data_IF_177426858336
#
_entry.id   IF_177426858336
#
_cell.length_a   1.000
_cell.length_b   1.000
_cell.length_c   1.000
_cell.angle_alpha   90.00
_cell.angle_beta   90.00
_cell.angle_gamma   90.00
#
_symmetry.space_group_name_H-M   'P 1'
#
loop_
_entity.id
_entity.type
_entity.pdbx_description
1 polymer ?
#
# COMPACT_ATOMS: atom_id res chain seq x y z
N UNK A 1 8.30 -12.87 -25.95
CA UNK A 1 7.67 -11.70 -26.53
C UNK A 1 7.72 -10.58 -25.90
N UNK A 2 8.64 -10.02 -26.80
CA UNK A 2 9.52 -8.68 -26.07
C UNK A 2 8.19 -7.26 -25.83
N UNK A 3 8.10 -7.11 -24.71
CA UNK A 3 7.21 -5.92 -24.61
C UNK A 3 7.84 -4.70 -25.34
N UNK A 4 6.60 -4.00 -26.09
CA UNK A 4 6.67 -3.25 -26.53
C UNK A 4 6.61 -1.99 -25.33
N UNK A 5 7.87 -0.95 -25.95
CA UNK A 5 8.31 0.12 -25.29
C UNK A 5 7.31 0.85 -26.19
N UNK A 6 6.08 1.41 -25.37
CA UNK A 6 4.96 2.60 -25.32
C UNK A 6 6.15 3.59 -24.67
N UNK A 7 6.95 4.38 -25.81
CA UNK A 7 7.31 5.39 -25.66
C UNK A 7 6.56 6.27 -26.31
N UNK A 8 5.67 7.05 -24.71
CA UNK A 8 5.11 8.29 -25.36
C UNK A 8 6.11 9.25 -25.51
N UNK A 9 6.27 9.27 -27.48
CA UNK A 9 6.76 11.03 -27.73
C UNK A 9 5.99 11.77 -27.45
N UNK A 10 5.74 12.23 -26.12
CA UNK A 10 5.31 13.54 -25.79
C UNK A 10 6.10 14.78 -26.19
N UNK A 11 5.98 15.74 -26.46
CA UNK A 11 6.90 17.03 -26.54
C UNK A 11 7.66 17.50 -25.72
N UNK A 12 9.30 17.91 -25.76
CA UNK A 12 9.58 18.52 -24.22
C UNK A 12 9.17 19.59 -23.92
N UNK A 13 7.90 18.78 -22.90
CA UNK A 13 7.65 19.45 -22.32
C UNK A 13 8.22 19.22 -20.70
N UNK A 14 8.35 20.35 -20.04
CA UNK A 14 9.03 20.44 -18.71
C UNK A 14 8.94 19.63 -17.92
N UNK A 15 9.21 18.28 -17.67
CA UNK A 15 8.94 17.37 -16.86
C UNK A 15 8.34 18.41 -14.90
N UNK A 16 7.14 18.00 -14.29
CA UNK A 16 6.62 18.55 -13.56
C UNK A 16 7.25 18.12 -11.93
N UNK A 17 7.92 18.92 -11.41
CA UNK A 17 8.73 18.99 -10.00
C UNK A 17 7.87 17.03 -9.16
N UNK A 18 6.65 17.50 -9.09
CA UNK A 18 6.18 16.57 -8.28
C UNK A 18 6.19 14.87 -9.13
N UNK A 19 6.89 14.69 -10.71
CA UNK A 19 7.18 13.57 -11.50
C UNK A 19 8.51 13.03 -10.75
N UNK A 20 9.22 13.68 -10.34
CA UNK A 20 10.59 13.31 -9.82
C UNK A 20 10.53 12.99 -8.61
N UNK A 21 11.42 11.49 -8.10
CA UNK A 21 11.62 11.88 -6.68
C UNK A 21 12.79 12.96 -5.86
N UNK A 22 11.95 12.26 -4.72
CA UNK A 22 12.68 13.78 -3.42
C UNK A 22 13.98 13.69 -4.07
N UNK A 23 14.89 14.65 -3.40
CA UNK A 23 16.46 14.78 -3.53
C UNK A 23 16.83 13.25 -2.42
N UNK A 24 17.85 12.69 -2.96
CA UNK A 24 18.48 11.46 -2.12
C UNK A 24 18.55 11.75 -0.21
N UNK A 25 19.19 13.02 0.06
CA UNK A 25 19.46 13.44 1.00
C UNK A 25 18.17 13.58 1.96
N UNK A 26 16.81 13.90 1.60
CA UNK A 26 15.41 13.64 2.27
C UNK A 26 15.00 12.33 3.25
N UNK A 27 15.88 11.58 2.44
CA UNK A 27 16.03 9.75 2.84
C UNK A 27 16.54 10.11 4.22
N UNK A 28 17.40 10.77 5.00
CA UNK A 28 18.21 10.75 5.95
C UNK A 28 16.77 11.45 7.25
N UNK A 29 16.50 12.33 6.54
CA UNK A 29 15.13 12.57 7.78
C UNK A 29 14.33 11.80 8.01
N UNK A 30 13.60 10.85 6.83
CA UNK A 30 13.18 9.72 7.03
C UNK A 30 13.42 8.84 8.17
N UNK A 31 15.25 8.53 7.56
CA UNK A 31 15.77 6.95 8.86
C UNK A 31 16.03 8.25 10.09
N UNK A 32 16.22 9.26 10.33
CA UNK A 32 16.33 10.29 11.57
C UNK A 32 14.87 10.13 12.53
N UNK A 33 13.90 10.08 11.80
CA UNK A 33 12.51 9.78 12.29
C UNK A 33 12.30 8.29 12.96
N UNK A 34 13.08 7.38 12.04
CA UNK A 34 12.66 5.98 12.72
C UNK A 34 13.30 5.22 13.44
N UNK A 35 14.80 6.14 13.81
CA UNK A 35 15.43 5.10 14.59
C UNK A 35 15.34 5.23 16.04
N UNK A 36 14.29 5.87 17.18
CA UNK A 36 13.96 6.03 18.27
C UNK A 36 13.08 4.77 18.20
N UNK A 37 12.49 4.81 17.06
CA UNK A 37 10.82 3.83 17.11
C UNK A 37 11.37 2.15 16.72
N UNK A 38 12.44 1.70 15.98
CA UNK A 38 13.04 0.61 15.58
C UNK A 38 13.73 -0.29 17.43
N UNK A 39 13.94 1.06 17.97
CA UNK A 39 14.18 0.30 19.46
C UNK A 39 13.09 0.51 20.06
N UNK A 40 11.98 0.81 20.20
CA UNK A 40 10.91 0.61 21.27
C UNK A 40 9.89 -0.01 20.52
N UNK A 41 10.61 -0.70 19.47
CA UNK A 41 9.38 -2.32 18.98
C UNK A 41 9.81 -3.26 19.27
N UNK A 42 9.88 -3.84 20.88
CA UNK A 42 9.82 -5.38 21.27
C UNK A 42 8.50 -5.73 22.03
N UNK A 43 7.12 -5.21 21.50
CA UNK A 43 6.05 -5.48 21.67
C UNK A 43 5.50 -6.44 20.68
N UNK A 44 4.74 -7.56 21.30
CA UNK A 44 4.19 -8.33 20.76
C UNK A 44 3.75 -8.29 19.51
N UNK A 45 3.73 -8.82 17.53
CA UNK A 45 3.86 -8.09 16.51
C UNK A 45 2.54 -9.20 16.12
N UNK A 46 1.49 -10.08 17.06
CA UNK A 46 0.32 -10.04 16.61
C UNK A 46 -1.12 -9.43 16.08
N UNK A 47 -2.12 -10.10 15.67
CA UNK A 47 -3.37 -8.91 15.30
C UNK A 47 -3.60 -8.08 16.57
N UNK A 48 -4.44 -7.24 16.31
CA UNK A 48 -4.62 -5.87 16.97
C UNK A 48 -6.39 -5.73 16.46
N UNK A 49 -7.44 -5.53 17.40
CA UNK A 49 -8.95 -4.83 17.36
C UNK A 49 -9.60 -6.16 18.09
N UNK A 50 -10.95 -6.10 18.05
CA UNK A 50 -11.74 -6.38 18.47
C UNK A 50 -11.80 -8.09 17.19
N UNK A 51 -12.49 -9.26 18.04
CA UNK A 51 -12.02 -10.48 17.59
C UNK A 51 -13.16 -10.89 16.02
N UNK A 52 -13.76 -10.04 16.57
CA UNK A 52 -15.08 -9.92 15.76
C UNK A 52 -15.16 -8.90 14.16
N UNK A 53 -14.52 -7.94 14.56
CA UNK A 53 -14.18 -7.35 13.96
C UNK A 53 -13.72 -7.60 12.24
N UNK A 54 -13.82 -6.52 11.00
CA UNK A 54 -13.69 -7.11 9.59
C UNK A 54 -12.12 -6.47 9.63
N UNK A 55 -11.45 -7.84 8.83
CA UNK A 55 -9.97 -8.36 8.79
C UNK A 55 -9.27 -7.09 8.11
N UNK A 56 -8.09 -6.87 8.51
CA UNK A 56 -7.31 -5.81 7.72
C UNK A 56 -6.01 -6.45 7.61
N UNK A 57 -4.75 -6.35 6.85
CA UNK A 57 -3.94 -6.94 6.42
C UNK A 57 -3.38 -5.87 5.86
N UNK A 58 -1.62 -5.59 6.77
CA UNK A 58 -0.84 -4.49 6.41
C UNK A 58 0.44 -4.73 6.35
N UNK A 59 0.78 -4.61 5.13
CA UNK A 59 1.56 -4.75 3.97
C UNK A 59 3.15 -3.61 4.52
N UNK A 60 4.08 -3.72 4.93
CA UNK A 60 5.26 -2.61 5.32
C UNK A 60 5.88 -2.69 4.07
N UNK A 61 6.28 -1.41 4.11
CA UNK A 61 7.47 -0.99 2.44
C UNK A 61 8.99 -2.03 2.67
N UNK A 62 9.85 -1.36 1.87
CA UNK A 62 10.87 -2.11 1.63
C UNK A 62 11.47 -1.80 2.78
N UNK A 63 12.58 -2.56 3.52
CA UNK A 63 13.42 -2.72 4.92
C UNK A 63 12.60 -2.48 6.08
N UNK A 64 11.32 -2.81 5.86
CA UNK A 64 10.07 -2.58 6.64
C UNK A 64 9.79 -3.91 7.35
N UNK A 65 9.41 -3.77 8.48
CA UNK A 65 8.83 -5.21 9.13
C UNK A 65 7.29 -4.80 9.77
N UNK A 66 6.73 -5.89 10.03
CA UNK A 66 5.29 -5.64 10.85
C UNK A 66 5.58 -5.15 12.45
N UNK A 67 6.72 -4.53 12.86
CA UNK A 67 6.96 -3.79 13.39
C UNK A 67 6.92 -2.46 13.30
N UNK A 68 7.48 -1.79 12.24
CA UNK A 68 7.15 -0.42 11.64
C UNK A 68 6.03 -0.55 11.06
N UNK A 69 4.90 -1.26 11.35
CA UNK A 69 3.47 -1.04 10.90
C UNK A 69 2.56 -1.65 11.81
N UNK A 70 3.33 -1.31 13.00
CA UNK A 70 2.50 -1.69 14.52
C UNK A 70 1.80 -0.16 14.96
N UNK A 71 2.10 1.42 14.33
CA UNK A 71 0.65 2.23 14.88
C UNK A 71 0.03 2.46 13.73
N UNK A 72 -0.04 2.01 12.56
CA UNK A 72 -1.19 1.82 11.82
C UNK A 72 -2.07 1.02 12.00
N UNK A 73 -1.46 -0.40 12.72
CA UNK A 73 -2.09 -1.32 12.73
C UNK A 73 -3.03 -1.33 14.07
N UNK A 74 -2.33 -0.66 14.93
CA UNK A 74 -3.39 -0.02 16.34
C UNK A 74 -3.98 0.91 15.63
N UNK A 75 -4.17 2.04 14.67
CA UNK A 75 -4.91 2.85 14.33
C UNK A 75 -6.34 2.24 13.69
N UNK A 76 -5.98 1.32 13.33
CA UNK A 76 -6.93 0.33 12.34
C UNK A 76 -8.09 -0.03 13.46
N UNK A 77 -7.25 -0.54 14.48
CA UNK A 77 -7.92 -1.98 15.87
C UNK A 77 -8.51 -0.78 16.22
N UNK A 78 -8.09 0.47 16.62
CA UNK A 78 -9.63 1.48 17.33
C UNK A 78 -10.57 1.96 16.31
N UNK A 79 -10.25 2.04 15.18
CA UNK A 79 -11.58 1.89 14.16
C UNK A 79 -12.15 0.90 14.08
N UNK A 80 -11.91 0.06 14.39
CA UNK A 80 -13.07 -1.44 14.82
C UNK A 80 -12.78 -2.21 14.02
N UNK A 81 -11.48 -2.30 13.29
CA UNK A 81 -10.58 -3.68 12.53
C UNK A 81 -10.06 -4.11 13.20
N UNK A 82 -9.94 -5.74 13.01
CA UNK A 82 -9.11 -7.01 13.18
C UNK A 82 -7.94 -6.65 12.17
N UNK A 83 -6.71 -5.85 12.61
CA UNK A 83 -5.72 -5.59 11.97
C UNK A 83 -4.35 -6.52 12.36
N UNK A 84 -4.48 -7.49 11.10
CA UNK A 84 -3.06 -8.56 10.86
C UNK A 84 -1.95 -7.62 10.14
N UNK A 85 -0.81 -8.38 10.96
CA UNK A 85 0.44 -8.15 10.23
C UNK A 85 0.30 -9.28 9.39
N UNK A 86 1.64 -8.66 8.18
CA UNK A 86 1.47 -9.53 6.84
C UNK A 86 2.42 -11.37 7.42
N UNK A 87 3.12 -11.20 8.31
CA UNK A 87 3.62 -12.18 8.65
C UNK A 87 4.77 -13.12 8.02
N UNK A 88 6.04 -12.00 7.32
CA UNK A 88 6.92 -12.81 6.11
C UNK A 88 8.02 -12.22 7.02
N UNK A 89 8.19 -11.31 7.72
CA UNK A 89 9.45 -10.59 8.44
C UNK A 89 9.65 -9.39 8.00
N UNK A 90 11.22 -9.10 7.39
CA UNK A 90 11.49 -8.22 6.90
C UNK A 90 11.01 -8.04 4.96
N UNK A 91 10.51 -7.14 4.54
CA UNK A 91 10.80 -7.10 3.05
C UNK A 91 11.76 -6.92 2.48
N UNK A 92 12.28 -7.54 1.63
CA UNK A 92 13.50 -7.19 1.15
C UNK A 92 13.62 -7.04 -0.22
N UNK A 93 12.45 -6.91 -1.03
CA UNK A 93 11.62 -6.58 -1.72
C UNK A 93 10.84 -7.62 -2.36
N UNK A 94 10.75 -7.41 -3.82
CA UNK A 94 9.88 -8.47 -4.27
C UNK A 94 10.83 -10.04 -4.46
N UNK A 95 10.23 -11.08 -4.61
CA UNK A 95 10.39 -12.43 -4.94
C UNK A 95 9.74 -12.82 -5.32
N UNK A 96 10.33 -14.57 -6.24
CA UNK A 96 9.26 -15.26 -6.88
C UNK A 96 7.86 -15.51 -6.41
N UNK A 97 7.89 -16.32 -5.30
CA UNK A 97 6.99 -16.43 -4.13
C UNK A 97 6.25 -15.60 -3.16
N UNK A 98 6.85 -14.45 -2.87
CA UNK A 98 6.23 -13.20 -2.31
C UNK A 98 4.72 -13.30 -2.32
N UNK A 99 3.94 -13.28 -3.58
CA UNK A 99 2.48 -13.22 -3.75
C UNK A 99 1.75 -14.17 -3.56
N UNK A 100 2.61 -15.63 -3.72
CA UNK A 100 1.85 -16.81 -3.37
C UNK A 100 1.76 -16.77 -1.69
N UNK A 101 2.71 -16.77 -1.21
CA UNK A 101 3.03 -16.19 0.47
C UNK A 101 1.89 -15.25 0.65
N UNK A 102 1.85 -14.26 0.33
CA UNK A 102 0.50 -13.04 0.59
C UNK A 102 -0.47 -13.80 0.06
N UNK A 103 -1.41 -14.46 -0.74
CA UNK A 103 -2.27 -15.40 -1.16
C UNK A 103 -2.64 -16.39 -0.34
N UNK A 104 -1.49 -16.96 0.84
CA UNK A 104 -2.15 -17.81 1.55
C UNK A 104 -1.96 -16.78 2.97
N UNK A 105 -1.48 -16.13 3.57
CA UNK A 105 -1.68 -15.17 4.28
C UNK A 105 -3.38 -14.46 3.82
N UNK A 106 -3.87 -14.05 2.61
CA UNK A 106 -5.38 -13.81 2.40
C UNK A 106 -6.09 -14.76 2.53
N UNK A 107 -5.92 -16.12 2.58
CA UNK A 107 -6.91 -17.28 2.64
C UNK A 107 -6.57 -17.59 3.97
N UNK A 108 -5.71 -17.57 4.98
CA UNK A 108 -5.94 -17.70 6.55
C UNK A 108 -7.08 -16.53 6.99
N UNK A 109 -6.80 -15.59 5.94
CA UNK A 109 -7.66 -14.03 7.09
C UNK A 109 -8.88 -14.46 6.56
N UNK A 110 -9.54 -14.57 5.36
CA UNK A 110 -10.19 -15.14 4.98
C UNK A 110 -11.69 -15.55 5.66
N UNK A 111 -12.18 -15.05 6.12
CA UNK A 111 -13.63 -15.75 7.09
C UNK A 111 -15.01 -15.94 6.27
N UNK A 112 -15.52 -15.67 4.80
CA UNK A 112 -16.40 -15.34 4.18
C UNK A 112 -16.36 -13.82 3.72
N UNK A 113 -15.74 -12.67 4.62
CA UNK A 113 -16.05 -11.71 4.60
C UNK A 113 -14.37 -11.10 4.08
N UNK A 114 -14.79 -10.33 2.55
CA UNK A 114 -13.18 -9.67 2.30
C UNK A 114 -12.76 -8.99 3.14
N UNK A 115 -11.58 -9.07 3.16
CA UNK A 115 -10.21 -8.28 3.69
C UNK A 115 -9.89 -6.99 2.77
N UNK A 116 -9.63 -6.29 3.71
CA UNK A 116 -9.29 -4.67 3.96
C UNK A 116 -7.65 -5.05 3.62
N UNK A 117 -7.36 -4.20 2.26
CA UNK A 117 -5.65 -4.31 2.15
C UNK A 117 -4.87 -3.02 2.53
N UNK A 118 -4.63 -2.69 3.22
CA UNK A 118 -3.37 -1.50 3.91
C UNK A 118 -1.72 -1.85 3.71
N UNK A 119 -1.42 -1.15 2.34
CA UNK A 119 -0.11 -1.01 2.01
C UNK A 119 0.48 0.13 2.24
N UNK A 120 1.57 0.36 2.89
CA UNK A 120 3.13 0.98 2.66
C UNK A 120 3.78 1.21 1.71
N UNK A 121 4.29 2.24 1.29
CA UNK A 121 5.15 1.86 0.12
C UNK A 121 5.62 0.95 -0.84
N UNK A 122 6.32 0.28 -0.61
CA UNK A 122 6.49 -1.07 -1.38
C UNK A 122 5.13 -2.17 -1.02
N UNK A 123 4.97 -2.13 0.15
CA UNK A 123 3.95 -2.95 0.40
C UNK A 123 2.17 -2.72 -0.45
N UNK A 124 2.26 -1.61 -0.39
CA UNK A 124 0.89 -1.00 -1.31
C UNK A 124 1.01 -1.36 -2.85
N UNK A 125 2.57 -1.50 -3.31
CA UNK A 125 2.47 -2.31 -4.70
C UNK A 125 1.76 -4.17 -4.68
N UNK A 126 2.57 -4.45 -3.48
CA UNK A 126 2.21 -5.78 -2.88
C UNK A 126 0.55 -5.77 -3.00
N UNK A 127 -0.33 -4.85 -2.41
CA UNK A 127 -1.80 -5.05 -2.32
C UNK A 127 -2.01 -4.64 -3.50
N UNK A 128 -1.96 -4.00 -4.34
CA UNK A 128 -2.99 -4.19 -5.79
C UNK A 128 -2.46 -4.96 -6.94
N UNK A 129 -1.22 -6.09 -6.41
CA UNK A 129 -0.40 -6.96 -7.27
C UNK A 129 -2.10 -8.29 -6.79
N UNK A 130 -2.04 -8.51 -5.04
CA UNK A 130 -2.83 -9.71 -4.42
C UNK A 130 -4.21 -9.05 -4.77
N UNK A 131 -4.59 -7.99 -5.21
CA UNK A 131 -6.34 -7.51 -5.44
C UNK A 131 -6.90 -7.87 -6.82
N UNK A 132 -5.80 -7.68 -7.43
CA UNK A 132 -5.64 -8.43 -9.07
C UNK A 132 -5.62 -10.14 -9.01
N UNK A 133 -5.27 -9.97 -8.33
CA UNK A 133 -5.08 -11.98 -8.45
C UNK A 133 -6.24 -12.74 -7.59
N UNK A 134 -7.21 -11.82 -6.39
CA UNK A 134 -8.03 -12.20 -5.43
C UNK A 134 -8.84 -11.39 -5.02
N UNK A 135 -9.16 -10.70 -6.17
CA UNK A 135 -10.75 -9.81 -6.26
C UNK A 135 -11.66 -10.17 -5.07
N UNK A 136 -11.98 -11.27 -5.48
CA UNK A 136 -13.02 -11.75 -4.68
C UNK A 136 -13.25 -11.92 -2.81
N UNK A 137 -11.78 -11.83 -2.68
CA UNK A 137 -11.26 -11.90 -1.61
C UNK A 137 -11.04 -10.85 -0.77
N UNK A 138 -10.52 -9.99 -1.42
CA UNK A 138 -10.56 -8.00 -0.81
C UNK A 138 -11.44 -7.15 -1.03
N UNK A 139 -11.72 -6.42 0.10
CA UNK A 139 -12.60 -5.65 0.17
C UNK A 139 -12.63 -4.38 -0.19
N UNK A 140 -11.22 -3.64 -0.21
CA UNK A 140 -10.55 -2.77 -0.52
C UNK A 140 -9.20 -2.56 -1.16
N UNK A 141 -8.69 -1.67 -1.74
CA UNK A 141 -6.80 -1.64 -1.44
C UNK A 141 -6.61 -0.36 -1.23
N UNK A 142 -5.71 0.08 0.18
CA UNK A 142 -5.55 1.27 0.33
C UNK A 142 -3.99 1.27 0.59
N UNK A 143 -3.52 2.61 -0.75
CA UNK A 143 -1.91 2.51 -0.53
C UNK A 143 -1.62 3.87 0.45
N UNK A 144 -0.52 4.01 0.84
CA UNK A 144 0.16 4.94 1.87
C UNK A 144 1.34 4.66 1.19
N UNK A 145 1.88 6.05 0.29
CA UNK A 145 2.75 6.79 -0.25
C UNK A 145 3.46 5.91 -0.91
N UNK A 146 2.61 5.08 -1.98
CA UNK A 146 3.07 3.68 -2.49
C UNK A 146 3.47 4.09 -4.33
N UNK A 147 4.62 3.79 -4.39
CA UNK A 147 4.65 4.02 -6.16
C UNK A 147 4.52 3.46 -7.08
N UNK A 148 2.91 3.77 -7.24
CA UNK A 148 2.25 2.63 -8.15
C UNK A 148 2.07 3.19 -9.66
N UNK A 149 2.18 4.46 -10.00
CA UNK A 149 2.09 5.14 -10.93
C UNK A 149 3.23 5.74 -11.58
N UNK A 150 3.29 6.00 -12.36
CA UNK A 150 4.67 6.45 -13.64
C UNK A 150 6.24 5.69 -13.66
N UNK A 151 6.79 6.52 -14.16
CA UNK A 151 8.38 5.62 -14.23
C UNK A 151 8.97 5.28 -13.10
N UNK A 152 8.99 4.13 -12.82
CA UNK A 152 9.39 3.32 -11.68
C UNK A 152 10.71 3.73 -11.55
N UNK A 153 11.69 4.05 -12.55
CA UNK A 153 13.06 4.58 -12.08
C UNK A 153 13.36 5.44 -11.74
N UNK A 154 12.73 6.80 -11.83
CA UNK A 154 12.20 8.10 -11.42
C UNK A 154 11.59 8.20 -10.50
N UNK A 155 10.53 7.44 -9.62
CA UNK A 155 9.83 8.01 -9.10
C UNK A 155 10.30 7.54 -7.78
N UNK A 156 11.04 7.30 -7.34
CA UNK A 156 11.96 6.84 -6.05
C UNK A 156 13.29 7.01 -6.15
N UNK A 157 13.82 7.89 -4.44
CA UNK A 157 15.07 7.89 -4.60
C UNK A 157 15.40 6.65 -3.74
N UNK A 158 15.05 5.39 -3.84
CA UNK A 158 15.54 4.26 -3.30
C UNK A 158 15.87 2.80 -3.99
N UNK A 159 15.49 3.41 -5.43
CA UNK A 159 15.48 2.33 -6.63
C UNK A 159 16.55 1.68 -6.29
N UNK A 160 18.12 2.53 -6.68
CA UNK A 160 19.22 1.58 -6.52
C UNK A 160 19.56 0.61 -5.31
N UNK A 161 19.27 1.06 -4.02
CA UNK A 161 19.25 0.13 -3.02
C UNK A 161 18.23 -1.06 -3.19
N UNK A 162 16.88 -0.51 -3.38
CA UNK A 162 15.92 -1.75 -3.55
C UNK A 162 16.76 -2.83 -4.57
N UNK A 163 16.58 -2.36 -6.19
CA UNK A 163 17.77 -3.49 -6.65
C UNK A 163 18.81 -3.99 -6.66
N UNK A 164 20.08 -3.63 -5.83
CA UNK A 164 20.89 -4.33 -5.42
C UNK A 164 20.34 -5.12 -4.43
N UNK A 165 19.27 -5.08 -3.37
CA UNK A 165 18.65 -5.92 -2.79
C UNK A 165 17.91 -7.15 -2.79
N UNK A 166 16.97 -6.24 -3.76
CA UNK A 166 15.78 -7.53 -4.13
C UNK A 166 16.51 -8.47 -5.31
N UNK A 167 17.70 -8.34 -5.90
CA UNK A 167 17.99 -8.68 -6.81
C UNK A 167 17.77 -9.02 -8.02
N UNK A 168 17.08 -7.70 -8.86
CA UNK A 168 16.40 -7.59 -9.89
C UNK A 168 15.78 -5.94 -10.35
N UNK A 169 15.59 -5.75 -11.42
CA UNK A 169 15.69 -4.66 -12.29
C UNK A 169 14.09 -3.89 -11.73
N UNK A 170 13.29 -2.93 -11.56
CA UNK A 170 12.28 -2.68 -10.98
C UNK A 170 11.12 -2.82 -12.00
N UNK A 171 11.29 -3.21 -12.94
CA UNK A 171 11.07 -3.50 -15.01
C UNK A 171 10.72 -4.97 -14.85
N UNK A 172 11.64 -5.75 -14.09
CA UNK A 172 11.95 -7.23 -14.45
C UNK A 172 11.57 -7.82 -12.75
N UNK A 173 10.74 -7.58 -12.61
CA UNK A 173 10.30 -8.08 -11.23
C UNK A 173 9.76 -9.90 -11.49
N UNK A 174 10.19 -10.55 -10.31
CA UNK A 174 10.05 -11.79 -10.17
C UNK A 174 8.69 -12.60 -11.06
N UNK A 175 7.72 -11.15 -11.16
CA UNK A 175 6.27 -12.18 -10.91
C UNK A 175 5.93 -11.23 -12.54
N UNK A 176 5.20 -11.50 -13.09
CA UNK A 176 3.99 -10.44 -13.75
C UNK A 176 3.42 -9.33 -13.14
N UNK A 177 3.20 -8.48 -13.09
CA UNK A 177 2.94 -7.22 -13.03
C UNK A 177 0.99 -7.40 -13.30
N UNK A 178 0.25 -7.08 -12.79
CA UNK A 178 -0.97 -6.76 -13.33
C UNK A 178 -0.91 -5.33 -13.85
N UNK A 179 -2.08 -4.74 -15.13
CA UNK A 179 -1.62 -3.23 -15.06
C UNK A 179 -2.98 -2.56 -14.56
N UNK A 180 -2.74 -1.28 -14.69
CA UNK A 180 -4.43 -0.57 -14.24
C UNK A 180 -4.50 -0.57 -12.91
N UNK A 181 -5.75 -0.16 -12.37
CA UNK A 181 -6.79 -0.22 -11.33
C UNK A 181 -7.02 -1.70 -10.84
N UNK A 182 -6.69 -2.13 -9.52
CA UNK A 182 -7.37 -3.37 -9.12
C UNK A 182 -9.26 -3.43 -8.86
N UNK A 183 -9.60 -4.56 -9.29
CA UNK A 183 -10.98 -4.60 -9.89
C UNK A 183 -11.66 -4.40 -8.49
N UNK A 184 -11.29 -3.86 -7.64
CA UNK A 184 -11.93 -3.89 -6.30
C UNK A 184 -11.84 -1.89 -6.19
N UNK A 185 -12.54 -1.28 -5.15
CA UNK A 185 -12.56 -0.02 -4.33
C UNK A 185 -10.71 0.39 -3.89
N UNK A 186 -10.31 1.64 -4.71
CA UNK A 186 -8.73 1.68 -4.43
C UNK A 186 -8.81 3.39 -3.89
N UNK A 187 -8.15 3.36 -2.64
CA UNK A 187 -7.51 4.55 -1.85
C UNK A 187 -5.89 4.88 -2.21
N UNK A 188 -5.85 5.86 -2.48
CA UNK A 188 -4.45 6.18 -1.96
C UNK A 188 -4.04 7.42 -1.75
N UNK A 189 -3.30 7.03 -0.52
CA UNK A 189 -2.66 8.25 0.58
C UNK A 189 -1.28 9.24 -0.30
N UNK A 190 -1.21 10.06 -0.51
CA UNK A 190 -0.06 10.44 -0.88
C UNK A 190 0.54 12.01 -0.14
N UNK A 191 1.65 12.06 -0.20
CA UNK A 191 1.94 13.67 0.37
C UNK A 191 3.13 14.13 -0.35
N UNK A 192 2.83 15.27 -0.12
CA UNK A 192 3.88 16.87 -1.18
C UNK A 192 5.15 16.29 -0.08
N UNK A 193 5.40 16.06 1.00
CA UNK A 193 6.19 15.98 2.07
C UNK A 193 7.45 14.57 2.19
N UNK A 194 6.70 13.77 1.36
CA UNK A 194 7.34 12.48 1.27
C UNK A 194 8.42 12.55 0.82
N UNK A 195 9.68 12.09 1.11
CA UNK A 195 10.84 12.40 1.39
C UNK A 195 11.86 10.65 0.47
N UNK A 196 10.95 9.97 -0.16
CA UNK A 196 11.46 8.77 -1.06
C UNK A 196 10.48 8.92 -2.01
N UNK A 197 8.93 9.30 -2.30
CA UNK A 197 8.25 8.78 -3.70
C UNK A 197 7.65 10.21 -3.79
N UNK A 198 7.95 10.24 -5.26
CA UNK A 198 7.21 11.17 -6.02
C UNK A 198 6.35 11.68 -5.66
N UNK A 199 5.78 12.81 -5.32
CA UNK A 199 3.74 12.67 -4.82
C UNK A 199 3.04 12.33 -6.07
N UNK A 200 3.12 12.52 -7.72
CA UNK A 200 2.73 11.83 -8.07
C UNK A 200 2.48 10.55 -9.03
N UNK A 201 3.41 9.85 -8.18
CA UNK A 201 3.77 8.36 -8.01
C UNK A 201 2.83 8.02 -7.39
N UNK A 202 2.51 8.43 -6.09
CA UNK A 202 1.94 7.90 -4.95
C UNK A 202 0.10 8.35 -4.86
N UNK A 203 0.07 9.56 -5.69
CA UNK A 203 -1.15 9.71 -6.23
C UNK A 203 -2.15 8.91 -7.19
N UNK A 204 -1.46 8.26 -8.03
CA UNK A 204 -1.51 8.02 -8.89
C UNK A 204 -2.59 8.63 -10.32
N UNK A 205 -3.23 8.11 -11.91
CA UNK A 205 -3.96 8.80 -12.26
C UNK A 205 -5.14 8.18 -11.98
N UNK A 206 -6.48 9.05 -12.74
CA UNK A 206 -7.42 8.63 -12.18
C UNK A 206 -8.37 7.35 -12.88
N UNK A 207 -7.74 6.57 -13.67
CA UNK A 207 -7.71 5.44 -14.20
C UNK A 207 -6.51 4.00 -13.55
N UNK A 208 -6.16 5.10 -12.40
CA UNK A 208 -5.69 3.70 -11.63
C UNK A 208 -6.14 3.53 -10.45
N UNK A 209 -7.27 4.49 -9.93
CA UNK A 209 -7.65 4.38 -8.43
C UNK A 209 -9.14 5.02 -8.45
N UNK A 210 -9.45 5.08 -7.40
CA UNK A 210 -10.99 5.68 -7.62
C UNK A 210 -11.17 6.96 -6.59
N UNK A 211 -10.17 6.89 -5.59
CA UNK A 211 -10.18 8.48 -4.66
C UNK A 211 -8.26 8.39 -4.69
N UNK A 212 -7.89 9.82 -4.47
CA UNK A 212 -6.39 10.22 -3.88
C UNK A 212 -6.83 10.80 -3.12
N UNK A 213 -5.98 11.22 -1.93
CA UNK A 213 -5.97 11.42 -0.97
C UNK A 213 -4.62 12.66 -0.33
N UNK A 214 -4.14 13.61 -0.29
CA UNK A 214 -3.18 14.09 0.37
C UNK A 214 -3.12 14.35 1.73
N UNK A 215 -2.09 13.59 2.35
CA UNK A 215 -1.95 14.11 3.99
C UNK A 215 -0.48 14.60 3.97
N UNK A 216 -0.62 15.56 5.53
CA UNK A 216 0.78 16.30 5.24
C UNK A 216 1.41 15.53 6.54
N UNK A 217 2.39 14.88 5.95
CA UNK A 217 3.44 14.12 6.22
C UNK A 217 4.25 14.04 5.70
N UNK A 218 5.56 12.92 6.13
CA UNK A 218 6.76 12.19 5.44
C UNK A 218 6.16 10.99 5.33
N UNK A 219 6.82 10.39 4.32
CA UNK A 219 6.93 9.01 4.08
C UNK A 219 6.63 8.06 5.13
N UNK A 220 7.59 8.15 6.49
CA UNK A 220 7.56 6.98 7.30
C UNK A 220 6.37 7.56 8.24
N UNK A 221 5.62 8.69 8.23
CA UNK A 221 4.67 9.69 9.30
C UNK A 221 3.63 9.12 8.68
N UNK A 222 3.23 8.81 7.71
CA UNK A 222 2.35 7.74 6.71
C UNK A 222 1.91 6.23 7.94
N UNK A 223 3.00 5.82 8.39
CA UNK A 223 2.54 4.84 9.50
C UNK A 223 3.08 4.83 10.98
N UNK A 224 3.49 6.09 11.52
CA UNK A 224 4.11 6.30 12.55
C UNK A 224 3.08 7.68 13.34
N UNK A 225 2.84 8.98 12.31
CA UNK A 225 2.59 9.82 12.94
C UNK A 225 1.08 10.15 13.41
N UNK A 226 0.58 9.73 14.45
CA UNK A 226 -0.75 9.95 15.26
C UNK A 226 -1.76 10.39 14.51
N UNK A 227 -1.81 11.85 14.07
CA UNK A 227 -2.56 12.86 13.36
C UNK A 227 -2.72 12.28 12.25
N UNK A 228 -2.00 11.86 11.40
CA UNK A 228 -2.08 11.07 9.54
C UNK A 228 -2.88 10.04 10.15
N UNK A 229 -2.16 8.98 10.48
CA UNK A 229 -3.12 7.74 11.20
C UNK A 229 -4.49 7.91 11.63
N UNK A 230 -4.67 8.99 12.21
CA UNK A 230 -6.44 9.28 12.57
C UNK A 230 -7.03 9.70 11.54
N UNK A 231 -6.45 10.60 10.76
CA UNK A 231 -7.00 11.05 9.74
C UNK A 231 -7.02 9.38 8.59
N UNK A 232 -6.62 9.09 8.25
CA UNK A 232 -6.28 8.01 7.40
C UNK A 232 -7.58 6.72 7.60
N UNK A 233 -7.55 6.37 8.97
CA UNK A 233 -8.26 5.59 9.19
C UNK A 233 -10.07 6.15 8.93
N UNK A 234 -10.40 7.10 9.39
CA UNK A 234 -11.63 8.18 9.08
C UNK A 234 -11.93 7.98 7.36
N UNK A 235 -10.80 8.63 6.86
CA UNK A 235 -10.67 8.41 5.44
C UNK A 235 -11.25 7.08 4.94
N UNK A 236 -10.43 6.49 5.45
CA UNK A 236 -11.13 4.49 4.71
C UNK A 236 -12.49 4.30 5.30
N UNK A 237 -12.94 4.58 6.36
CA UNK A 237 -13.96 4.52 6.42
C UNK A 237 -15.40 5.06 5.78
N UNK A 238 -15.00 6.39 5.82
CA UNK A 238 -15.80 7.37 4.87
C UNK A 238 -15.78 6.77 3.53
N UNK A 239 -14.73 6.07 2.90
CA UNK A 239 -14.44 6.06 1.32
C UNK A 239 -15.63 4.53 1.87
N UNK A 240 -15.30 3.19 2.38
CA UNK A 240 -16.01 2.15 2.49
C UNK A 240 -17.44 2.16 2.57
N UNK A 241 -17.95 3.22 3.33
CA UNK A 241 -19.67 3.71 3.29
C UNK A 241 -20.02 4.08 1.88
N UNK A 242 -18.97 5.21 1.56
CA UNK A 242 -19.46 5.38 -0.12
C UNK A 242 -19.63 4.30 -0.69
N UNK A 243 -18.45 3.57 -0.99
CA UNK A 243 -18.25 2.46 -1.99
C UNK A 243 -19.53 1.14 -1.36
N UNK A 244 -19.79 0.90 -0.51
CA UNK A 244 -20.94 -0.09 -0.20
C UNK A 244 -22.01 0.07 -0.62
N UNK A 245 -22.65 1.54 -0.36
CA UNK A 245 -23.78 1.81 -0.74
C UNK A 245 -23.83 1.86 -2.28
N UNK A 246 -22.88 1.50 -3.26
CA UNK A 246 -23.11 1.05 -4.85
C UNK A 246 -22.47 -0.36 -4.85
N UNK A 247 -22.30 -0.90 -3.96
CA UNK A 247 -21.69 -2.40 -4.36
C UNK A 247 -22.92 -2.93 -4.92
N UNK A 248 -22.82 -3.83 -6.10
CA UNK A 248 -23.50 -5.15 -6.39
C UNK A 248 -23.52 -6.47 -4.95
N UNK A 249 -22.72 -6.74 -4.56
CA UNK A 249 -22.52 -7.29 -2.98
C UNK A 249 -24.48 -7.25 -2.07
N UNK A 250 -24.47 -5.81 -1.70
CA UNK A 250 -25.56 -5.92 -1.52
C UNK A 250 -26.84 -6.83 -1.46
N UNK A 251 -27.03 -6.71 -2.78
CA UNK A 251 -28.25 -7.39 -4.03
C UNK A 251 -27.85 -8.86 -3.51
N UNK A 252 -26.73 -9.84 -3.05
CA UNK A 252 -27.03 -11.02 -3.11
C UNK A 252 -27.51 -11.51 -2.00
N UNK A 253 -27.05 -10.09 -0.60
CA UNK A 253 -27.38 -10.84 0.62
C UNK A 253 -29.35 -10.98 0.87
N UNK A 254 -29.58 -10.02 0.25
CA UNK A 254 -31.40 -10.02 0.08
C UNK A 254 -32.24 -11.01 -0.51
N UNK A 255 -31.68 -11.71 -1.34
CA UNK A 255 -31.72 -12.55 -2.39
C UNK A 255 -31.86 -13.93 -1.57
N UNK A 256 -30.89 -13.84 -0.74
CA UNK A 256 -30.49 -15.27 0.31
C UNK A 256 -31.58 -15.28 1.43
N UNK A 257 -32.57 -15.04 1.49
CA UNK A 257 -33.76 -14.80 2.58
C UNK A 257 -34.86 -14.98 2.14
N UNK A 258 -35.16 -15.47 1.07
CA UNK A 258 -36.93 -15.32 0.49
C UNK A 258 -36.85 -16.71 0.50
#
# INVERSE_FOLDING_TARGET
MKWARTAIAGTAGTVHPDDLAPPGWHRWREIAWHFPRLLAGLGPVGPRGPEDGPSALVLPGFLASDRTTMDIRRALARGGWRAHPWGLGMNLGAKADTLELLGRRLDELYDGRPVLLVGWSLGGMFARELAHRHPDKVRAVVTLCSPFSGDFKTNTNVRELYERIAGHDVYEPPFPRANGKPPVPTLAFWSRRDGIVAPSAARGLDHEIDRAIEIDTYHVGAVLWRPALTRIVREIEGFLTKTEGRSPFKKRRAESHH
#
